data_IF_585861396790
#
_entry.id   IF_585861396790
#
_cell.length_a   1.000
_cell.length_b   1.000
_cell.length_c   1.000
_cell.angle_alpha   90.00
_cell.angle_beta   90.00
_cell.angle_gamma   90.00
#
_symmetry.space_group_name_H-M   'P 1'
#
loop_
_entity.id
_entity.type
_entity.pdbx_description
1 polymer ?
#
# COMPACT_ATOMS: atom_id res chain seq x y z
N UNK A 1 -40.87 29.99 51.26
CA UNK A 1 -41.95 29.00 50.85
C UNK A 1 -41.74 29.19 49.83
N UNK A 2 -41.33 27.95 49.21
CA UNK A 2 -41.89 26.42 49.16
C UNK A 2 -42.87 26.47 47.69
N UNK A 3 -42.92 24.89 47.44
CA UNK A 3 -41.61 24.24 46.78
C UNK A 3 -42.71 23.93 45.44
N UNK A 4 -42.48 22.50 44.23
CA UNK A 4 -42.84 21.25 43.96
C UNK A 4 -42.82 21.88 42.38
N UNK A 5 -42.44 21.49 41.34
CA UNK A 5 -42.04 19.75 40.92
C UNK A 5 -43.12 19.39 40.04
N UNK A 6 -42.82 19.40 38.70
CA UNK A 6 -43.41 18.33 38.46
C UNK A 6 -42.35 18.18 36.88
N UNK A 7 -41.83 16.73 36.94
CA UNK A 7 -41.08 16.29 35.48
C UNK A 7 -42.69 15.77 34.84
N UNK A 8 -42.67 15.81 33.29
CA UNK A 8 -42.14 14.18 32.99
C UNK A 8 -42.30 13.79 31.05
N UNK A 9 -41.16 13.39 30.29
CA UNK A 9 -41.16 12.51 29.54
C UNK A 9 -41.41 12.36 28.37
N UNK A 10 -40.16 12.53 27.51
CA UNK A 10 -40.36 12.34 25.84
C UNK A 10 -39.64 11.09 25.38
N UNK A 11 -39.77 10.00 25.33
CA UNK A 11 -39.66 8.77 24.59
C UNK A 11 -38.61 8.80 23.82
N UNK A 12 -37.87 7.37 23.92
CA UNK A 12 -37.09 6.69 23.28
C UNK A 12 -37.17 5.99 21.93
N UNK A 13 -36.75 6.01 21.21
CA UNK A 13 -36.68 5.32 19.96
C UNK A 13 -35.63 3.89 19.73
N UNK A 14 -36.62 2.81 19.06
CA UNK A 14 -36.02 1.51 19.48
C UNK A 14 -35.25 0.88 18.50
N UNK A 15 -34.83 -0.33 19.49
CA UNK A 15 -33.66 -1.19 18.60
C UNK A 15 -34.59 -1.83 17.86
N UNK A 16 -33.71 -2.49 16.82
CA UNK A 16 -33.93 -3.30 15.39
C UNK A 16 -33.73 -4.67 16.22
N UNK A 17 -35.25 -5.54 15.56
CA UNK A 17 -34.95 -6.68 15.93
C UNK A 17 -34.03 -7.83 15.52
N UNK A 18 -33.29 -8.68 16.22
CA UNK A 18 -32.53 -9.69 15.32
C UNK A 18 -34.02 -10.69 15.86
N UNK A 19 -33.97 -11.52 14.49
CA UNK A 19 -34.64 -12.85 14.31
C UNK A 19 -33.41 -14.18 14.25
N UNK A 20 -33.66 -14.32 15.91
CA UNK A 20 -32.72 -16.04 15.65
C UNK A 20 -33.88 -17.43 14.88
N UNK A 21 -32.93 -18.01 13.94
CA UNK A 21 -33.62 -19.49 13.71
C UNK A 21 -32.68 -20.08 13.99
N UNK A 22 -33.58 -21.21 15.05
CA UNK A 22 -33.06 -22.16 15.72
C UNK A 22 -32.30 -23.45 15.03
N UNK A 23 -31.30 -24.23 15.56
CA UNK A 23 -30.45 -25.16 15.57
C UNK A 23 -31.03 -26.49 14.66
N UNK A 24 -30.27 -26.94 13.87
CA UNK A 24 -30.20 -28.77 14.00
C UNK A 24 -29.11 -29.24 13.36
N UNK A 25 -28.13 -30.16 13.91
CA UNK A 25 -26.45 -31.01 13.83
C UNK A 25 -26.57 -31.52 13.44
N UNK A 26 -25.51 -32.34 12.63
CA UNK A 26 -24.75 -33.48 12.30
C UNK A 26 -23.47 -33.26 12.08
N UNK A 27 -22.59 -34.25 12.87
CA UNK A 27 -21.27 -34.66 13.03
C UNK A 27 -20.36 -34.99 11.12
N UNK A 28 -19.91 -34.57 10.68
CA UNK A 28 -19.36 -35.29 9.75
C UNK A 28 -17.64 -35.46 10.18
N UNK A 29 -17.44 -36.45 10.26
CA UNK A 29 -16.40 -36.79 11.07
C UNK A 29 -14.92 -36.47 9.44
N UNK A 30 -14.09 -35.64 9.54
CA UNK A 30 -13.47 -35.28 8.75
C UNK A 30 -12.12 -35.82 8.85
N UNK A 31 -11.98 -37.62 8.12
CA UNK A 31 -10.28 -38.00 8.16
C UNK A 31 -9.38 -37.03 7.66
N UNK A 32 -8.69 -36.27 8.12
CA UNK A 32 -7.41 -35.27 7.72
C UNK A 32 -6.42 -36.94 6.97
N UNK A 33 -6.33 -37.27 5.83
CA UNK A 33 -5.89 -37.29 4.55
C UNK A 33 -4.85 -36.20 4.00
N UNK A 34 -4.06 -35.93 5.20
CA UNK A 34 -2.70 -34.43 4.76
C UNK A 34 -1.66 -35.60 3.89
N UNK A 35 -2.72 -35.14 2.17
CA UNK A 35 -1.39 -35.91 1.26
C UNK A 35 -1.18 -34.42 0.82
N UNK A 36 -0.71 -34.45 0.46
CA UNK A 36 0.39 -33.16 -0.15
C UNK A 36 0.58 -33.33 -1.44
N UNK A 37 0.04 -33.20 -2.12
CA UNK A 37 0.63 -33.76 -3.32
C UNK A 37 1.62 -32.52 -4.00
N UNK A 38 2.74 -32.71 -4.03
CA UNK A 38 3.31 -31.90 -4.81
C UNK A 38 3.27 -32.22 -6.43
N UNK A 39 2.58 -31.37 -7.03
CA UNK A 39 2.24 -31.47 -8.23
C UNK A 39 2.43 -29.55 -8.64
N UNK A 40 3.19 -29.87 -9.35
CA UNK A 40 3.76 -28.74 -10.56
C UNK A 40 1.92 -28.09 -10.82
N UNK A 41 1.58 -27.10 -10.55
CA UNK A 41 1.04 -26.30 -11.21
C UNK A 41 1.15 -25.99 -12.54
N UNK A 42 1.75 -26.34 -13.62
CA UNK A 42 1.68 -26.27 -15.15
C UNK A 42 0.19 -25.47 -16.03
N UNK A 43 -1.05 -25.70 -15.25
CA UNK A 43 -2.24 -24.82 -15.35
C UNK A 43 -2.26 -23.21 -14.97
N UNK A 44 -1.27 -22.69 -13.67
CA UNK A 44 -1.40 -21.44 -13.26
C UNK A 44 -0.43 -20.70 -13.93
N UNK A 45 1.37 -20.99 -14.66
CA UNK A 45 1.35 -20.20 -15.90
C UNK A 45 0.73 -19.99 -17.03
N UNK A 46 0.38 -20.42 -17.66
CA UNK A 46 -0.37 -20.70 -19.01
C UNK A 46 -1.06 -19.31 -18.86
N UNK A 47 -2.43 -19.46 -17.68
CA UNK A 47 -2.92 -18.26 -17.59
C UNK A 47 -2.58 -17.08 -17.43
N UNK A 48 -1.23 -16.61 -16.49
CA UNK A 48 -0.87 -15.83 -16.25
C UNK A 48 -0.11 -14.89 -17.25
N UNK A 49 0.52 -16.15 -18.56
CA UNK A 49 1.05 -15.84 -19.55
C UNK A 49 0.71 -15.09 -20.86
N UNK A 50 -0.90 -15.57 -20.87
CA UNK A 50 -1.66 -15.27 -21.80
C UNK A 50 -2.29 -13.78 -21.06
N UNK A 51 -2.47 -13.38 -20.15
CA UNK A 51 -2.93 -12.65 -19.68
C UNK A 51 -2.00 -11.14 -19.64
N UNK A 52 -1.22 -11.56 -19.47
CA UNK A 52 0.33 -11.06 -19.45
C UNK A 52 0.61 -10.06 -21.26
N UNK A 53 0.85 -11.57 -22.06
CA UNK A 53 0.59 -10.88 -23.57
C UNK A 53 -0.59 -10.33 -24.11
N UNK A 54 -1.88 -10.38 -23.63
CA UNK A 54 -3.17 -9.23 -23.52
C UNK A 54 -3.32 -8.12 -23.46
N UNK A 55 -2.34 -8.12 -21.72
CA UNK A 55 -2.07 -6.65 -21.38
C UNK A 55 -1.04 -5.95 -22.80
N UNK A 56 -0.55 -6.75 -22.46
CA UNK A 56 1.12 -5.85 -23.59
C UNK A 56 0.57 -5.36 -24.87
N UNK A 57 -0.17 -6.35 -25.48
CA UNK A 57 -0.84 -5.98 -26.92
C UNK A 57 -2.04 -4.65 -26.65
N UNK A 58 -2.83 -5.05 -25.76
CA UNK A 58 -3.63 -3.52 -25.41
C UNK A 58 -3.16 -2.52 -25.15
N UNK A 59 -1.82 -2.38 -23.89
CA UNK A 59 -1.31 -1.50 -24.08
C UNK A 59 0.29 -1.22 -25.14
N UNK A 60 -0.07 -1.12 -25.99
CA UNK A 60 1.00 -1.58 -27.40
C UNK A 60 2.36 -1.82 -26.83
N UNK A 61 2.65 -2.70 -26.13
CA UNK A 61 3.93 -2.90 -25.46
C UNK A 61 4.67 -3.82 -26.48
N UNK A 62 5.02 -3.89 -27.49
CA UNK A 62 5.87 -4.43 -28.58
C UNK A 62 7.21 -4.64 -27.87
N UNK A 63 7.28 -6.32 -27.08
CA UNK A 63 7.93 -6.58 -27.20
C UNK A 63 9.63 -6.90 -27.51
N UNK A 64 8.91 -7.21 -29.04
CA UNK A 64 9.91 -7.36 -29.73
C UNK A 64 10.73 -6.08 -30.10
N UNK A 65 10.27 -4.60 -30.02
CA UNK A 65 10.88 -3.32 -30.06
C UNK A 65 11.62 -2.69 -29.27
N UNK A 66 11.78 -3.59 -27.92
CA UNK A 66 12.86 -3.32 -27.01
C UNK A 66 13.60 -4.25 -27.26
N UNK A 67 14.08 -5.05 -28.19
CA UNK A 67 15.35 -5.60 -28.10
C UNK A 67 16.64 -4.74 -29.23
N UNK A 68 16.70 -4.15 -29.06
CA UNK A 68 18.24 -3.56 -29.89
C UNK A 68 19.05 -2.45 -28.80
N UNK A 69 19.38 -3.09 -27.81
CA UNK A 69 20.16 -2.78 -26.90
C UNK A 69 20.85 -3.68 -26.71
N UNK A 70 21.84 -3.99 -26.62
CA UNK A 70 23.34 -4.87 -26.27
C UNK A 70 22.53 -5.74 -25.13
N UNK A 71 22.04 -6.74 -25.43
CA UNK A 71 21.74 -7.97 -24.57
C UNK A 71 22.52 -7.63 -23.08
N UNK A 72 22.10 -6.89 -22.46
CA UNK A 72 23.13 -6.72 -20.91
C UNK A 72 22.30 -7.99 -20.12
N UNK A 73 23.54 -8.39 -19.35
CA UNK A 73 23.34 -10.20 -18.56
C UNK A 73 24.00 -9.72 -17.10
N UNK A 74 23.54 -10.58 -16.59
CA UNK A 74 24.06 -10.10 -14.98
C UNK A 74 25.21 -10.84 -14.88
N UNK A 75 26.36 -10.36 -14.20
CA UNK A 75 27.35 -10.80 -14.14
C UNK A 75 27.85 -12.08 -13.49
N UNK A 76 26.86 -11.95 -12.77
CA UNK A 76 26.73 -13.34 -11.91
C UNK A 76 25.97 -14.55 -12.25
N UNK A 77 24.55 -14.14 -12.62
CA UNK A 77 23.98 -15.53 -12.93
C UNK A 77 23.77 -15.57 -14.57
N UNK A 78 24.60 -14.75 -15.06
CA UNK A 78 24.28 -14.44 -16.49
C UNK A 78 22.93 -14.29 -16.92
N UNK A 79 21.54 -13.99 -16.86
CA UNK A 79 20.39 -14.07 -17.07
C UNK A 79 20.38 -12.68 -17.97
N UNK A 80 19.62 -12.56 -18.85
CA UNK A 80 19.57 -11.73 -19.55
C UNK A 80 17.80 -10.78 -19.00
N UNK A 81 17.47 -10.00 -19.50
CA UNK A 81 16.35 -9.49 -19.24
C UNK A 81 14.79 -10.38 -19.71
N UNK A 82 15.27 -10.83 -21.08
CA UNK A 82 14.07 -11.29 -21.78
C UNK A 82 14.15 -12.96 -20.79
N UNK A 83 15.06 -13.64 -20.12
CA UNK A 83 15.52 -14.45 -19.55
C UNK A 83 13.97 -14.37 -18.05
N UNK A 84 14.52 -13.09 -17.75
CA UNK A 84 13.71 -12.92 -15.94
C UNK A 84 12.43 -12.52 -16.35
N UNK A 85 12.53 -12.01 -17.76
CA UNK A 85 10.04 -12.02 -18.13
C UNK A 85 9.99 -13.29 -18.36
N UNK A 86 10.71 -13.74 -19.06
CA UNK A 86 10.37 -15.66 -18.98
C UNK A 86 9.63 -15.95 -17.97
N UNK A 87 10.71 -16.24 -17.10
CA UNK A 87 11.15 -17.00 -16.04
C UNK A 87 9.71 -16.11 -14.96
N UNK A 88 9.89 -15.28 -14.82
CA UNK A 88 8.71 -14.07 -13.97
C UNK A 88 9.75 -14.03 -12.64
N UNK A 89 10.77 -14.17 -12.65
CA UNK A 89 11.39 -13.94 -10.99
C UNK A 89 13.01 -13.11 -11.58
N UNK A 90 14.16 -12.57 -10.80
CA UNK A 90 14.90 -11.98 -10.69
C UNK A 90 15.91 -13.66 -10.05
N UNK A 91 17.29 -13.86 -11.23
CA UNK A 91 17.39 -15.05 -10.80
C UNK A 91 19.02 -14.95 -9.13
N UNK A 92 19.35 -14.12 -9.15
CA UNK A 92 20.15 -13.18 -7.89
C UNK A 92 19.98 -12.70 -7.57
N UNK A 93 20.73 -11.30 -6.49
CA UNK A 93 21.23 -10.42 -6.18
C UNK A 93 21.23 -9.13 -6.77
N UNK A 94 22.42 -9.25 -7.51
CA UNK A 94 22.57 -8.79 -8.77
C UNK A 94 22.47 -8.01 -9.36
N UNK A 95 20.89 -8.89 -10.03
CA UNK A 95 20.04 -8.70 -10.80
C UNK A 95 19.16 -7.62 -10.99
N UNK A 96 18.97 -6.94 -9.44
CA UNK A 96 18.70 -5.84 -9.40
C UNK A 96 19.43 -4.68 -9.56
N UNK A 97 20.59 -4.55 -9.25
CA UNK A 97 21.49 -3.33 -9.61
C UNK A 97 21.87 -3.38 -11.47
N UNK A 98 21.94 -4.87 -11.67
CA UNK A 98 22.20 -4.49 -13.32
C UNK A 98 20.51 -4.09 -13.75
N UNK A 99 19.83 -4.78 -13.65
CA UNK A 99 18.08 -4.37 -14.38
C UNK A 99 17.67 -2.97 -13.85
N UNK A 100 18.42 -2.48 -12.80
CA UNK A 100 17.42 -1.20 -12.31
C UNK A 100 16.88 -0.17 -13.34
N UNK A 101 17.10 0.26 -14.28
CA UNK A 101 16.88 1.49 -15.55
C UNK A 101 15.86 0.55 -15.83
N UNK A 102 15.75 -1.00 -16.77
CA UNK A 102 15.02 -1.15 -17.84
C UNK A 102 13.52 -1.53 -16.14
N UNK A 103 13.65 -2.23 -14.97
CA UNK A 103 13.16 -2.57 -14.60
C UNK A 103 12.35 -1.11 -14.21
N UNK A 104 12.44 -0.28 -13.71
CA UNK A 104 11.91 1.20 -13.49
C UNK A 104 10.94 1.45 -14.45
N UNK A 105 11.17 1.26 -16.16
CA UNK A 105 10.43 1.77 -17.15
C UNK A 105 9.63 0.60 -17.44
N UNK A 106 9.76 -1.01 -17.27
CA UNK A 106 9.13 -1.65 -17.09
C UNK A 106 7.28 -1.68 -15.83
N UNK A 107 8.07 -1.44 -14.97
CA UNK A 107 7.47 -1.33 -13.82
C UNK A 107 6.45 0.22 -14.25
N UNK A 108 6.54 1.44 -14.10
CA UNK A 108 5.93 2.55 -15.27
C UNK A 108 5.06 1.84 -16.20
N UNK A 109 5.44 1.06 -16.93
CA UNK A 109 4.64 1.18 -18.23
C UNK A 109 3.24 0.28 -17.85
N UNK A 110 3.98 -0.92 -16.99
CA UNK A 110 2.39 -2.01 -16.31
C UNK A 110 1.70 -1.24 -14.95
N UNK A 111 2.24 -0.47 -14.41
CA UNK A 111 1.49 0.61 -13.39
C UNK A 111 0.74 1.43 -13.96
N UNK A 112 0.81 1.96 -15.41
CA UNK A 112 0.48 3.11 -16.18
C UNK A 112 0.40 4.55 -15.88
N UNK A 113 1.95 4.28 -15.48
CA UNK A 113 2.72 5.61 -14.98
C UNK A 113 2.61 5.95 -13.58
N UNK A 114 1.95 5.45 -13.00
CA UNK A 114 1.86 5.76 -11.58
C UNK A 114 2.74 4.75 -10.92
N UNK A 115 3.59 5.99 -10.42
CA UNK A 115 4.65 5.83 -9.32
C UNK A 115 4.36 5.94 -7.94
N UNK A 116 3.17 6.35 -7.26
CA UNK A 116 2.46 6.82 -6.54
C UNK A 116 1.18 6.34 -6.24
N UNK A 117 1.09 5.81 -5.02
CA UNK A 117 -0.38 5.05 -4.32
C UNK A 117 -0.92 5.88 -4.12
N UNK A 118 -2.12 6.74 -4.98
CA UNK A 118 -3.13 7.03 -4.82
C UNK A 118 -4.50 6.17 -4.33
N UNK A 119 -4.51 6.44 -3.05
CA UNK A 119 -5.60 5.23 -2.82
C UNK A 119 -5.70 4.70 -1.52
N UNK A 120 -6.65 3.61 -0.99
CA UNK A 120 -6.88 3.16 0.80
C UNK A 120 -5.41 2.89 0.78
N UNK A 121 -5.11 3.83 2.22
CA UNK A 121 -4.30 3.26 3.16
C UNK A 121 -4.95 2.24 4.32
N UNK A 122 -3.92 1.78 5.08
CA UNK A 122 -4.25 1.11 6.04
C UNK A 122 -4.65 1.66 7.64
N UNK A 123 -5.86 1.15 8.10
CA UNK A 123 -6.24 2.19 9.07
C UNK A 123 -4.98 2.54 10.20
N UNK A 124 -4.09 1.53 10.40
CA UNK A 124 -3.05 2.02 11.28
C UNK A 124 -1.97 3.02 10.91
N UNK A 125 -2.04 3.39 9.44
CA UNK A 125 -1.38 4.47 8.62
C UNK A 125 -2.09 6.01 8.73
N UNK A 126 -3.02 6.04 9.72
CA UNK A 126 -4.13 7.21 9.03
C UNK A 126 -3.28 8.31 10.20
N UNK A 127 -2.95 7.67 11.61
CA UNK A 127 -2.37 8.78 12.40
C UNK A 127 -0.94 9.42 11.73
N UNK A 128 -0.24 8.71 11.16
CA UNK A 128 1.11 8.66 10.76
C UNK A 128 0.96 9.74 9.46
N UNK A 129 0.05 9.34 8.57
CA UNK A 129 -0.19 10.26 7.52
C UNK A 129 -1.04 11.46 7.54
N UNK A 130 -1.93 11.61 8.97
CA UNK A 130 -2.51 12.82 9.39
C UNK A 130 -1.34 14.09 10.09
N UNK A 131 -0.14 13.62 10.57
CA UNK A 131 0.71 14.20 11.41
C UNK A 131 1.43 14.76 9.79
N UNK A 132 2.17 13.66 9.35
CA UNK A 132 2.69 14.33 7.80
C UNK A 132 1.94 15.55 6.78
N UNK A 133 0.94 15.28 6.47
CA UNK A 133 -0.06 16.38 5.99
C UNK A 133 0.12 17.81 7.08
N UNK A 134 -0.18 17.53 8.52
CA UNK A 134 -0.28 18.74 8.77
C UNK A 134 1.40 19.57 8.93
N UNK A 135 2.06 18.57 8.78
CA UNK A 135 3.52 19.10 9.04
C UNK A 135 3.85 19.97 7.42
N UNK A 136 3.32 19.13 6.66
CA UNK A 136 3.49 19.90 5.00
C UNK A 136 2.43 20.85 4.92
N UNK A 137 1.03 21.02 5.42
CA UNK A 137 0.54 22.29 5.64
C UNK A 137 0.90 23.33 6.08
N UNK A 138 1.59 23.24 7.64
CA UNK A 138 2.72 24.26 8.58
C UNK A 138 3.63 24.92 7.58
N UNK A 139 4.52 23.49 6.64
CA UNK A 139 5.66 24.24 6.33
C UNK A 139 5.44 25.37 5.25
N UNK A 140 4.33 25.12 4.39
CA UNK A 140 3.99 25.93 2.91
C UNK A 140 3.56 27.20 4.20
N UNK A 141 2.67 26.99 5.25
CA UNK A 141 2.25 28.29 5.67
C UNK A 141 3.36 29.11 6.65
N UNK A 142 4.75 28.78 6.80
CA UNK A 142 5.57 29.02 7.31
C UNK A 142 6.12 29.96 6.10
N UNK A 143 6.70 29.26 4.91
CA UNK A 143 7.16 29.66 3.70
C UNK A 143 6.17 31.65 3.26
N UNK A 144 5.30 30.95 3.37
CA UNK A 144 4.21 32.27 3.24
C UNK A 144 4.71 33.45 4.09
N UNK A 145 4.50 33.15 5.48
CA UNK A 145 4.76 34.06 6.31
C UNK A 145 6.17 35.01 6.67
N UNK A 146 7.32 33.67 5.70
CA UNK A 146 8.79 34.05 5.13
C UNK A 146 8.94 35.20 4.68
N UNK A 147 7.56 34.99 3.35
CA UNK A 147 7.62 36.01 1.90
C UNK A 147 7.21 36.96 2.58
N UNK A 148 6.23 36.70 3.66
CA UNK A 148 5.51 38.49 3.78
C UNK A 148 5.83 38.88 5.14
N UNK A 149 7.60 38.55 5.46
CA UNK A 149 8.37 39.28 6.60
C UNK A 149 7.55 39.03 8.29
N UNK A 150 6.93 38.56 7.93
CA UNK A 150 6.03 38.51 9.46
C UNK A 150 6.87 37.51 10.10
N UNK A 151 8.37 37.92 10.75
CA UNK A 151 9.17 36.84 11.66
C UNK A 151 8.72 36.23 12.86
N UNK A 152 8.01 36.72 13.64
CA UNK A 152 7.83 36.33 14.98
C UNK A 152 6.27 35.60 14.71
N UNK A 153 5.34 35.44 13.93
CA UNK A 153 4.50 34.22 13.59
C UNK A 153 5.33 33.06 12.82
N UNK A 154 6.63 33.40 12.22
CA UNK A 154 7.16 32.29 11.43
C UNK A 154 8.12 31.76 12.55
N UNK A 155 8.47 32.16 13.73
CA UNK A 155 9.08 31.41 14.76
C UNK A 155 8.24 30.78 15.40
N UNK A 156 7.11 31.30 15.83
CA UNK A 156 6.01 30.19 16.52
C UNK A 156 5.72 28.92 15.63
N UNK A 157 5.40 29.53 14.25
CA UNK A 157 5.01 28.17 13.31
C UNK A 157 6.08 27.25 12.85
N UNK A 158 7.27 27.38 12.76
CA UNK A 158 8.41 26.97 13.31
C UNK A 158 8.66 25.74 14.16
N UNK A 159 8.41 26.69 15.44
CA UNK A 159 8.29 25.27 16.49
C UNK A 159 7.18 24.77 16.81
N UNK A 160 6.09 24.82 16.19
CA UNK A 160 5.09 24.00 16.13
C UNK A 160 5.36 22.91 15.16
N UNK A 161 5.94 23.41 13.87
CA UNK A 161 7.05 21.81 12.94
C UNK A 161 7.64 21.24 13.65
N UNK A 162 8.23 21.13 14.74
CA UNK A 162 9.58 20.87 15.49
C UNK A 162 8.69 20.01 16.57
N UNK A 163 7.33 20.26 17.30
CA UNK A 163 6.92 19.48 17.99
C UNK A 163 6.30 18.52 17.79
N UNK A 164 5.88 18.91 16.05
CA UNK A 164 4.92 17.36 15.40
C UNK A 164 6.02 16.44 14.90
N UNK A 165 7.02 17.07 14.36
CA UNK A 165 8.12 16.03 13.75
C UNK A 165 8.86 15.37 15.14
N UNK A 166 9.09 15.62 16.51
CA UNK A 166 9.36 15.14 17.62
C UNK A 166 7.83 13.66 17.72
N UNK A 167 6.64 14.11 17.76
CA UNK A 167 5.84 13.31 17.97
C UNK A 167 5.46 12.23 17.03
N UNK A 168 6.35 12.61 15.59
CA UNK A 168 6.41 12.00 14.54
C UNK A 168 7.39 10.44 14.59
N UNK A 169 8.62 11.06 15.08
CA UNK A 169 9.69 10.13 15.53
C UNK A 169 9.17 9.29 16.78
N UNK A 170 8.95 9.73 17.59
CA UNK A 170 8.36 9.02 19.21
C UNK A 170 7.71 7.73 18.66
N UNK A 171 6.77 8.18 17.56
CA UNK A 171 5.95 6.66 17.06
C UNK A 171 6.28 5.98 16.65
N UNK A 172 7.47 6.20 15.70
CA UNK A 172 8.37 5.40 14.85
C UNK A 172 9.39 4.34 15.71
N UNK A 173 9.93 5.00 16.97
CA UNK A 173 10.41 4.03 17.73
C UNK A 173 9.74 2.85 18.95
N UNK A 174 8.75 3.57 19.17
CA UNK A 174 7.68 2.38 19.72
C UNK A 174 7.56 1.18 18.98
N UNK A 175 7.49 1.13 17.93
CA UNK A 175 6.97 0.10 17.06
C UNK A 175 7.65 -0.78 16.14
N UNK A 176 9.32 -0.49 16.94
CA UNK A 176 10.68 -1.65 16.13
C UNK A 176 10.88 -2.31 17.43
N UNK A 177 10.08 -2.17 18.10
CA UNK A 177 10.28 -3.03 20.34
C UNK A 177 9.53 -3.85 19.88
N UNK A 178 8.43 -4.52 19.33
CA UNK A 178 7.37 -5.17 19.69
C UNK A 178 7.47 -6.25 18.76
#
# INVERSE_FOLDING_TARGET
MYRHEEEQKLKQGKPHKATDIHLYQEPVHGQSDEHWHEGDDVEGTFVIQQILQHLAAKHGINVDQMMFREEKRCPTCQMTLKDIAHVGKFGCHDCYETFRDDVADIVRRVQGGHLEHSGKYPKSSHTKRALKRQIEEKRAYLETLVAQQAFEEAAVVRDEIQALEQTQQSEVSRRDDE
#
